data_IF_077393638796
#
_entry.id   IF_077393638796
#
_cell.length_a   1.000
_cell.length_b   1.000
_cell.length_c   1.000
_cell.angle_alpha   90.00
_cell.angle_beta   90.00
_cell.angle_gamma   90.00
#
_symmetry.space_group_name_H-M   'P 1'
#
loop_
_entity.id
_entity.type
_entity.pdbx_description
1 polymer ?
#
# COMPACT_ATOMS: atom_id res chain seq x y z
N UNK A 1 -10.54 -5.88 -7.81
CA UNK A 1 -10.51 -5.25 -6.49
C UNK A 1 -10.87 -6.88 -5.67
N UNK A 2 -9.63 -6.78 -4.37
CA UNK A 2 -9.36 -8.31 -4.02
C UNK A 2 -9.67 -8.01 -2.44
N UNK A 3 -9.97 -9.16 -2.07
CA UNK A 3 -10.86 -9.19 -0.62
C UNK A 3 -10.41 -9.97 0.19
N UNK A 4 -9.34 -9.79 1.32
CA UNK A 4 -9.03 -10.79 2.49
C UNK A 4 -10.36 -11.23 3.22
N UNK A 5 -9.96 -11.82 4.73
CA UNK A 5 -10.77 -12.54 5.49
C UNK A 5 -11.17 -11.72 6.28
N UNK A 6 -11.55 -10.63 5.88
CA UNK A 6 -11.80 -8.91 6.47
C UNK A 6 -13.50 -8.45 7.05
N UNK A 7 -13.91 -8.01 7.80
CA UNK A 7 -15.63 -7.33 7.93
C UNK A 7 -15.35 -6.20 7.21
N UNK A 8 -16.46 -6.14 6.15
CA UNK A 8 -16.69 -4.52 5.96
C UNK A 8 -17.94 -3.97 5.50
N UNK A 9 -18.22 -3.39 5.35
CA UNK A 9 -19.50 -2.23 4.67
C UNK A 9 -19.36 -1.69 3.73
N UNK A 10 -20.49 -1.54 3.07
CA UNK A 10 -20.82 -0.84 1.25
C UNK A 10 -19.75 0.49 1.76
N UNK A 11 -20.12 1.52 2.67
CA UNK A 11 -19.77 2.52 2.72
C UNK A 11 -18.25 2.64 2.88
N UNK A 12 -17.27 1.39 3.15
CA UNK A 12 -16.26 1.66 3.47
C UNK A 12 -15.40 1.48 2.20
N UNK A 13 -16.49 0.83 1.43
CA UNK A 13 -15.56 0.37 -0.15
C UNK A 13 -15.97 1.50 -1.15
N UNK A 14 -17.22 2.61 -1.10
CA UNK A 14 -17.77 3.55 -0.93
C UNK A 14 -16.62 4.45 -1.27
N UNK A 15 -15.99 4.49 0.42
CA UNK A 15 -14.94 5.84 0.57
C UNK A 15 -13.41 4.99 -0.45
N UNK A 16 -13.43 3.95 0.12
CA UNK A 16 -12.11 3.72 -0.52
C UNK A 16 -12.28 3.77 -2.25
N UNK A 17 -12.74 3.02 -3.01
CA UNK A 17 -13.38 4.04 -3.66
C UNK A 17 -12.96 5.33 -4.37
N UNK A 18 -13.50 6.23 -3.54
CA UNK A 18 -13.20 7.59 -3.12
C UNK A 18 -12.14 8.63 -3.37
N UNK A 19 -10.97 7.65 -2.82
CA UNK A 19 -9.34 7.41 -2.16
C UNK A 19 -8.70 8.49 -3.30
N UNK A 20 -8.08 9.72 -2.77
CA UNK A 20 -7.47 10.51 -3.72
C UNK A 20 -8.34 11.39 -4.62
N UNK A 21 -9.82 11.60 -4.49
CA UNK A 21 -10.36 11.78 -5.66
C UNK A 21 -10.48 11.46 -7.10
N UNK A 22 -10.58 9.81 -7.07
CA UNK A 22 -10.52 8.86 -7.77
C UNK A 22 -9.43 8.97 -8.79
N UNK A 23 -8.50 9.79 -8.45
CA UNK A 23 -6.80 10.03 -8.88
C UNK A 23 -5.98 9.10 -8.25
N UNK A 24 -5.99 7.56 -8.50
CA UNK A 24 -5.28 6.21 -7.87
C UNK A 24 -4.63 5.55 -9.16
N UNK A 25 -3.58 4.28 -9.05
CA UNK A 25 -3.23 3.12 -9.67
C UNK A 25 -3.87 1.73 -8.79
N UNK A 26 -3.40 2.11 -7.29
CA UNK A 26 -3.88 1.36 -6.18
C UNK A 26 -4.83 2.42 -5.29
N UNK A 27 -5.43 1.59 -4.45
CA UNK A 27 -5.78 2.15 -2.85
C UNK A 27 -5.93 0.91 -2.14
N UNK A 28 -5.87 1.19 -0.75
CA UNK A 28 -6.08 -0.34 -0.05
C UNK A 28 -6.67 0.46 1.03
N UNK A 29 -7.37 -0.46 1.72
CA UNK A 29 -7.72 -0.01 3.29
C UNK A 29 -6.73 -0.15 4.20
N UNK A 30 -7.17 -0.09 5.58
CA UNK A 30 -6.21 -0.47 6.59
C UNK A 30 -6.22 -1.85 7.33
N UNK A 31 -6.34 -2.45 7.60
CA UNK A 31 -6.33 -4.30 8.11
C UNK A 31 -6.22 -4.24 9.49
N UNK A 32 -7.01 -4.15 10.77
CA UNK A 32 -6.88 -4.06 12.02
C UNK A 32 -6.91 -5.56 13.01
N UNK A 33 -5.78 -5.91 13.73
CA UNK A 33 -6.37 -7.08 14.52
C UNK A 33 -5.29 -6.42 15.82
N UNK A 34 -6.42 -5.57 16.68
CA UNK A 34 -5.56 -5.09 17.80
C UNK A 34 -4.96 -3.86 18.04
N UNK A 35 -4.21 -4.19 16.63
CA UNK A 35 -3.06 -2.78 16.09
C UNK A 35 -3.17 -2.67 14.62
N UNK A 36 -2.47 -2.12 13.77
CA UNK A 36 -2.35 -2.45 12.66
C UNK A 36 -1.50 -3.35 12.25
N UNK A 37 -2.33 -4.09 11.92
CA UNK A 37 -1.80 -5.53 11.96
C UNK A 37 -0.97 -5.99 10.53
N UNK A 38 -1.64 -5.81 9.13
CA UNK A 38 -1.13 -6.16 7.87
C UNK A 38 0.48 -5.18 7.25
N UNK A 39 1.28 -5.16 7.89
CA UNK A 39 2.06 -4.07 8.12
C UNK A 39 3.00 -4.72 6.98
N UNK A 40 3.22 -6.07 7.15
CA UNK A 40 3.97 -6.71 5.88
C UNK A 40 3.39 -6.79 4.54
N UNK A 41 2.06 -6.20 4.33
CA UNK A 41 1.69 -5.98 3.01
C UNK A 41 1.72 -4.52 2.63
N UNK A 42 2.72 -3.88 3.72
CA UNK A 42 2.63 -2.35 2.77
C UNK A 42 4.08 -2.47 2.79
N UNK A 43 4.29 -1.05 2.13
CA UNK A 43 6.04 -0.20 1.93
C UNK A 43 5.35 0.80 2.08
N UNK A 44 6.55 1.78 2.64
CA UNK A 44 6.40 2.92 2.68
C UNK A 44 7.28 3.34 1.65
N UNK A 45 7.30 4.33 1.19
CA UNK A 45 8.08 5.20 -0.19
C UNK A 45 9.27 5.39 0.80
N UNK A 46 10.26 5.18 -0.23
CA UNK A 46 11.50 5.94 0.19
C UNK A 46 11.50 7.04 0.86
N UNK A 47 12.05 7.27 2.22
CA UNK A 47 12.34 8.54 2.86
C UNK A 47 13.30 8.79 3.42
N UNK A 48 13.81 10.34 3.35
CA UNK A 48 15.12 10.37 4.17
C UNK A 48 14.82 10.89 6.30
N UNK A 49 15.69 9.74 6.38
CA UNK A 49 15.48 9.87 8.18
C UNK A 49 16.51 10.44 9.00
N UNK A 50 16.84 10.94 9.52
CA UNK A 50 17.83 11.61 10.63
C UNK A 50 17.72 10.30 11.70
N UNK A 51 17.05 9.43 12.08
CA UNK A 51 16.83 8.53 12.97
C UNK A 51 16.80 7.39 12.31
N UNK A 52 16.84 6.99 10.68
CA UNK A 52 17.21 5.90 10.68
C UNK A 52 17.76 5.94 9.12
N UNK A 53 18.83 7.01 9.20
CA UNK A 53 20.34 6.68 7.72
C UNK A 53 20.09 5.15 7.61
N UNK A 54 19.83 4.95 6.25
CA UNK A 54 19.78 4.02 5.40
C UNK A 54 18.65 3.51 4.76
N UNK A 55 17.22 3.88 4.71
CA UNK A 55 16.39 3.41 4.02
C UNK A 55 16.07 3.67 3.05
N UNK A 56 17.18 2.80 1.54
CA UNK A 56 17.28 3.34 0.65
C UNK A 56 16.31 2.39 -0.13
N UNK A 57 15.39 1.77 0.10
CA UNK A 57 14.42 1.00 -0.09
C UNK A 57 13.37 0.95 0.96
N UNK A 58 12.28 0.53 -0.35
CA UNK A 58 10.63 0.55 0.45
C UNK A 58 10.46 -0.51 1.40
N UNK A 59 10.12 0.69 2.69
CA UNK A 59 10.09 -0.50 3.84
C UNK A 59 8.81 -0.48 4.74
N UNK A 60 8.77 -2.03 5.53
CA UNK A 60 7.72 -1.86 5.89
C UNK A 60 6.92 -0.63 7.51
N UNK A 61 5.98 -0.31 7.11
CA UNK A 61 5.35 0.60 8.17
C UNK A 61 5.59 0.14 9.79
N UNK A 62 4.93 0.86 10.88
CA UNK A 62 5.07 0.48 12.11
C UNK A 62 3.18 0.32 12.59
N UNK A 63 3.05 -0.59 13.71
CA UNK A 63 1.52 -1.30 13.27
C UNK A 63 0.85 0.00 14.42
N UNK A 64 1.80 0.63 14.96
CA UNK A 64 1.41 1.77 16.34
C UNK A 64 1.46 3.07 15.17
N UNK A 65 -0.02 3.88 15.78
CA UNK A 65 -0.44 5.11 15.57
C UNK A 65 0.24 5.87 15.58
N UNK A 66 1.28 7.29 14.74
CA UNK A 66 0.37 7.13 13.23
C UNK A 66 0.77 6.11 12.36
N UNK A 67 1.11 5.10 12.33
CA UNK A 67 1.20 3.39 11.62
C UNK A 67 2.51 3.90 10.64
N UNK A 68 3.10 4.65 10.38
CA UNK A 68 3.94 5.32 9.65
C UNK A 68 5.44 5.63 10.01
N UNK A 69 6.61 5.87 9.60
CA UNK A 69 7.91 6.13 9.96
C UNK A 69 8.07 7.25 9.45
N UNK A 70 7.63 7.49 8.04
CA UNK A 70 7.70 9.25 7.30
C UNK A 70 6.76 9.99 8.14
N UNK A 71 7.41 11.49 8.71
CA UNK A 71 6.87 12.47 9.00
C UNK A 71 5.90 13.05 8.09
N UNK A 72 5.77 12.84 6.71
CA UNK A 72 4.82 13.27 6.25
C UNK A 72 3.50 12.35 5.58
N UNK A 73 3.73 11.10 6.11
CA UNK A 73 2.61 10.33 6.45
C UNK A 73 1.59 10.59 7.59
N UNK A 74 2.73 10.82 8.70
CA UNK A 74 2.05 11.33 9.74
C UNK A 74 1.23 12.44 9.49
N UNK A 75 1.51 13.32 9.07
CA UNK A 75 0.64 14.47 8.98
C UNK A 75 -0.55 14.16 7.75
N UNK A 76 -0.33 13.28 7.04
CA UNK A 76 -1.60 12.94 5.83
C UNK A 76 -2.54 12.00 7.10
N UNK A 77 -2.06 11.45 7.82
CA UNK A 77 -3.08 10.15 8.83
C UNK A 77 -3.04 11.31 9.73
N UNK A 78 -2.93 12.68 10.21
CA UNK A 78 -3.39 13.51 11.21
C UNK A 78 -4.60 13.80 10.23
N UNK A 79 -4.74 14.56 9.20
CA UNK A 79 -5.38 15.48 8.62
C UNK A 79 -6.43 14.27 7.99
N UNK A 80 -6.42 12.74 7.92
CA UNK A 80 -7.30 12.10 7.48
C UNK A 80 -7.26 12.16 5.82
N UNK A 81 -6.27 12.67 5.35
CA UNK A 81 -5.91 12.53 4.01
C UNK A 81 -5.24 11.06 3.46
N UNK A 82 -5.50 10.57 2.42
CA UNK A 82 -4.72 9.43 2.03
C UNK A 82 -2.98 9.26 1.93
N UNK A 83 -2.63 8.13 2.41
CA UNK A 83 -0.72 7.83 2.36
C UNK A 83 -0.64 7.61 1.06
N UNK A 84 0.34 8.34 0.10
CA UNK A 84 1.19 7.81 -0.52
C UNK A 84 2.09 6.63 -0.31
N UNK A 85 2.05 5.20 -0.61
CA UNK A 85 2.75 3.84 -0.25
C UNK A 85 3.63 3.37 -2.10
N UNK A 86 4.50 3.06 -1.41
CA UNK A 86 5.01 1.99 -2.35
C UNK A 86 4.36 0.99 -2.67
N UNK A 87 3.72 0.22 -1.95
CA UNK A 87 2.90 -1.16 -1.91
C UNK A 87 1.80 -0.96 -0.57
N UNK A 88 0.33 -1.60 -0.96
CA UNK A 88 -0.17 -2.53 -0.27
C UNK A 88 -1.05 -3.29 -0.62
N UNK A 89 -1.58 -3.87 0.36
CA UNK A 89 -2.89 -4.86 0.40
C UNK A 89 -3.72 -5.27 1.70
N UNK A 90 -3.40 -4.41 2.07
CA UNK A 90 -4.44 -4.70 3.80
C UNK A 90 -5.89 -4.95 3.49
N UNK A 91 -6.74 -6.12 3.81
CA UNK A 91 -7.89 -6.21 3.88
C UNK A 91 -8.47 -5.91 2.61
N UNK A 92 -8.75 -4.97 2.14
CA UNK A 92 -9.32 -4.93 0.86
C UNK A 92 -8.71 -3.71 -0.15
N UNK A 93 -8.40 -4.57 -1.37
CA UNK A 93 -7.61 -3.54 -2.06
C UNK A 93 -8.27 -3.71 -3.56
N UNK A 94 -7.95 -2.20 -4.67
CA UNK A 94 -8.43 -1.81 -5.37
C UNK A 94 -6.81 -1.61 -6.15
N UNK A 95 -7.02 -2.16 -7.47
CA UNK A 95 -5.74 -2.37 -8.60
C UNK A 95 -6.84 -1.59 -9.61
N UNK A 96 -6.23 -1.06 -10.30
CA UNK A 96 -6.30 -0.50 -11.98
C UNK A 96 -6.06 -1.70 -12.84
N UNK A 97 -7.27 -2.18 -13.33
CA UNK A 97 -7.65 -3.27 -14.21
C UNK A 97 -6.53 -3.10 -15.48
N UNK A 98 -6.11 -2.13 -15.84
CA UNK A 98 -5.27 -1.47 -17.50
C UNK A 98 -4.19 -2.08 -17.26
N UNK A 99 -3.23 -2.22 -16.04
CA UNK A 99 -1.82 -3.32 -16.20
C UNK A 99 -1.97 -4.11 -15.83
N UNK A 100 -3.18 -4.96 -15.93
CA UNK A 100 -3.30 -6.55 -15.92
C UNK A 100 -3.63 -6.98 -17.65
N UNK A 101 -4.54 -6.36 -17.65
CA UNK A 101 -5.30 -6.42 -19.47
C UNK A 101 -4.17 -5.99 -20.23
N UNK A 102 -3.32 -4.90 -20.44
CA UNK A 102 -2.83 -3.92 -21.68
C UNK A 102 -1.17 -4.20 -21.43
N UNK A 103 -0.46 -3.92 -20.27
CA UNK A 103 0.89 -4.03 -19.75
C UNK A 103 0.99 -5.08 -19.75
N UNK A 104 -0.27 -6.31 -19.49
CA UNK A 104 0.45 -7.50 -19.01
C UNK A 104 1.05 -8.12 -17.82
N UNK A 105 1.27 -7.26 -16.72
CA UNK A 105 1.01 -7.55 -15.81
C UNK A 105 0.68 -8.71 -14.75
N UNK A 106 1.57 -9.46 -14.27
CA UNK A 106 0.94 -10.97 -13.80
C UNK A 106 1.75 -10.87 -12.21
N UNK A 107 0.97 -11.81 -11.44
CA UNK A 107 1.36 -12.05 -10.23
C UNK A 107 2.19 -13.32 -10.37
N UNK A 108 3.71 -13.37 -9.91
CA UNK A 108 4.55 -13.81 -9.82
C UNK A 108 5.74 -14.02 -8.27
N UNK A 109 6.29 -15.39 -8.57
CA UNK A 109 7.27 -15.26 -7.53
C UNK A 109 8.24 -14.41 -7.90
N UNK A 110 9.11 -13.91 -6.82
CA UNK A 110 10.73 -13.17 -6.62
C UNK A 110 11.02 -13.23 -7.32
N UNK A 111 11.84 -13.20 -8.52
CA UNK A 111 12.92 -13.87 -9.15
C UNK A 111 14.40 -13.19 -8.22
N UNK A 112 15.55 -14.23 -8.19
CA UNK A 112 16.26 -13.84 -7.19
C UNK A 112 17.33 -12.54 -8.00
N UNK A 113 17.20 -12.30 -9.18
CA UNK A 113 17.99 -11.38 -9.83
C UNK A 113 17.73 -9.26 -9.82
N UNK A 114 16.15 -9.55 -9.23
CA UNK A 114 15.79 -7.89 -9.03
C UNK A 114 16.28 -7.25 -7.97
N UNK A 115 17.23 -6.61 -8.26
CA UNK A 115 17.88 -6.05 -7.31
C UNK A 115 17.39 -4.41 -6.76
N UNK A 116 16.04 -3.78 -7.23
CA UNK A 116 15.38 -2.82 -6.86
C UNK A 116 14.31 -3.01 -6.18
N UNK A 117 14.00 -4.82 -5.97
CA UNK A 117 13.25 -5.01 -4.69
C UNK A 117 13.79 -5.89 -3.11
N UNK A 118 13.24 -5.59 -2.29
CA UNK A 118 13.55 -5.99 -0.74
C UNK A 118 13.53 -7.67 -1.04
N UNK A 119 14.40 -8.53 -0.63
CA UNK A 119 14.48 -9.95 -0.27
C UNK A 119 13.42 -10.27 -0.29
N UNK A 120 13.09 -9.73 0.93
CA UNK A 120 11.65 -10.34 1.17
C UNK A 120 10.08 -10.14 0.98
N UNK A 121 10.45 -9.54 -0.52
CA UNK A 121 9.10 -8.79 -0.95
C UNK A 121 7.97 -9.84 -1.81
N UNK A 122 7.29 -10.28 -1.23
CA UNK A 122 6.01 -10.98 -1.50
C UNK A 122 5.12 -10.17 -2.35
N UNK A 123 4.41 -10.70 -3.04
CA UNK A 123 3.21 -10.54 -4.55
C UNK A 123 2.50 -8.57 -4.16
N UNK A 124 2.22 -8.96 -2.86
CA UNK A 124 1.91 -7.37 -2.05
C UNK A 124 2.88 -5.90 -2.37
N UNK A 125 3.91 -6.62 -2.77
CA UNK A 125 4.89 -5.52 -3.51
C UNK A 125 5.16 -6.06 -5.02
N UNK A 126 5.42 -7.12 -5.57
CA UNK A 126 5.65 -7.11 -6.41
C UNK A 126 5.22 -6.71 -7.70
N UNK A 127 3.63 -6.64 -7.55
CA UNK A 127 2.83 -6.43 -8.59
C UNK A 127 3.21 -4.65 -8.74
N UNK A 128 3.49 -4.05 -7.54
CA UNK A 128 3.87 -2.66 -7.59
C UNK A 128 4.67 -2.34 -8.23
N UNK A 129 5.94 -2.88 -7.94
CA UNK A 129 6.90 -2.83 -8.71
C UNK A 129 6.97 -3.04 -10.37
N UNK A 130 6.31 -3.69 -10.82
CA UNK A 130 5.53 -4.16 -12.24
C UNK A 130 5.17 -3.23 -12.98
N UNK A 131 3.59 -2.55 -11.89
CA UNK A 131 3.34 -1.31 -12.42
C UNK A 131 4.08 0.10 -12.21
N UNK A 132 4.67 0.01 -11.94
CA UNK A 132 6.18 1.46 -11.96
C UNK A 132 6.92 1.24 -12.88
N UNK A 133 7.19 0.18 -13.76
CA UNK A 133 7.90 0.02 -15.09
C UNK A 133 7.16 0.61 -16.45
N UNK A 134 5.42 0.77 -15.89
CA UNK A 134 4.92 1.39 -17.17
C UNK A 134 4.46 2.75 -16.71
N UNK A 135 4.87 3.25 -15.15
CA UNK A 135 4.65 4.68 -15.14
C UNK A 135 3.23 4.84 -13.81
N UNK A 136 3.28 3.60 -13.48
CA UNK A 136 1.60 3.78 -12.56
C UNK A 136 2.13 3.28 -10.79
N UNK A 137 2.47 4.86 -10.44
CA UNK A 137 2.68 4.81 -9.27
C UNK A 137 1.95 5.38 -7.80
N UNK A 138 0.70 5.79 -7.87
CA UNK A 138 -0.39 6.20 -7.17
C UNK A 138 -0.84 5.01 -6.46
N UNK A 139 0.11 4.67 -5.79
CA UNK A 139 -0.64 3.85 -4.51
C UNK A 139 -0.80 4.34 -3.22
N UNK A 140 -2.13 3.88 -2.98
CA UNK A 140 -2.24 4.75 -1.76
C UNK A 140 -2.87 3.85 -0.56
N UNK A 141 -2.72 4.36 0.58
CA UNK A 141 -3.52 3.71 2.20
C UNK A 141 -4.84 4.92 2.12
N UNK A 142 -5.94 4.63 2.60
CA UNK A 142 -7.08 5.38 3.10
C UNK A 142 -7.00 5.14 4.10
N UNK A 143 -6.68 5.62 5.34
CA UNK A 143 -6.95 5.88 6.60
C UNK A 143 -8.42 6.07 7.09
N UNK A 144 -9.37 6.50 6.37
CA UNK A 144 -10.55 6.80 6.55
C UNK A 144 -11.47 5.25 6.70
N UNK A 145 -10.69 4.26 6.05
CA UNK A 145 -11.08 2.91 5.56
C UNK A 145 -10.71 1.90 6.18
N UNK A 146 -11.25 1.53 7.88
CA UNK A 146 -10.33 0.94 8.40
C UNK A 146 -11.28 -0.56 8.68
N UNK A 147 -10.97 -1.71 7.80
CA UNK A 147 -11.20 -3.01 8.23
C UNK A 147 -10.48 -3.88 9.28
N UNK A 148 -11.44 -4.98 10.04
CA UNK A 148 -10.60 -5.84 10.79
C UNK A 148 -11.16 -7.24 10.30
N UNK A 149 -10.06 -8.24 10.88
CA UNK A 149 -10.39 -9.73 10.87
C UNK A 149 -11.28 -10.12 12.42
#
# INVERSE_FOLDING_TARGET
MFFNDVIWKVSDILTLLGTNGYNYDAACAMDFYWAFYDTFATRELPFFSSSLPNIRFPWPPTSYYPYFYSKTAHQQIYNGESVQVYSCWNGVVIMNAEQFVKQGVKFRALVPQEREVPFEASECCLVYSDFRKFGYDKVFINPNVMVCI
#
